data_IF_241032706158
#
_entry.id   IF_241032706158
#
_cell.length_a   1.000
_cell.length_b   1.000
_cell.length_c   1.000
_cell.angle_alpha   90.00
_cell.angle_beta   90.00
_cell.angle_gamma   90.00
#
_symmetry.space_group_name_H-M   'P 1'
#
loop_
_entity.id
_entity.type
_entity.pdbx_description
1 polymer ?
#
# COMPACT_ATOMS: atom_id res chain seq x y z
N UNK A 1 42.79 -18.45 -7.97
CA UNK A 1 42.23 -17.36 -7.78
C UNK A 1 41.95 -16.95 -9.14
N UNK A 2 40.27 -16.38 -9.62
CA UNK A 2 39.78 -16.42 -10.61
C UNK A 2 38.97 -15.07 -10.88
N UNK A 3 39.07 -14.17 -10.99
CA UNK A 3 37.98 -12.62 -10.92
C UNK A 3 37.05 -12.52 -11.73
N UNK A 4 35.72 -13.49 -11.65
CA UNK A 4 34.25 -13.54 -12.21
C UNK A 4 34.16 -12.21 -12.63
N UNK A 5 34.26 -11.25 -13.22
CA UNK A 5 33.41 -10.29 -13.65
C UNK A 5 32.01 -10.48 -14.18
N UNK A 6 30.95 -9.69 -13.19
CA UNK A 6 29.54 -9.42 -13.38
C UNK A 6 29.42 -8.56 -14.53
N UNK A 7 28.65 -8.47 -15.37
CA UNK A 7 28.40 -8.39 -16.92
C UNK A 7 26.63 -7.86 -16.10
N UNK A 8 26.68 -6.73 -15.69
CA UNK A 8 25.47 -6.06 -16.23
C UNK A 8 23.95 -6.37 -16.20
N UNK A 9 23.50 -5.93 -15.13
CA UNK A 9 21.61 -6.19 -15.05
C UNK A 9 21.69 -4.73 -14.46
N UNK A 10 21.39 -3.74 -15.00
CA UNK A 10 20.68 -2.38 -14.69
C UNK A 10 19.43 -2.92 -14.49
N UNK A 11 18.66 -3.26 -13.26
CA UNK A 11 17.12 -3.64 -13.06
C UNK A 11 16.36 -2.46 -12.89
N UNK A 12 16.18 -2.17 -14.48
CA UNK A 12 15.23 -0.80 -14.18
C UNK A 12 13.96 -1.18 -13.34
N UNK A 13 12.86 -0.96 -12.67
CA UNK A 13 11.82 -0.80 -12.29
C UNK A 13 11.21 -1.97 -11.81
N UNK A 14 10.69 -2.13 -10.36
CA UNK A 14 9.42 -2.58 -9.71
C UNK A 14 8.83 -3.21 -10.37
N UNK A 15 9.36 -4.89 -10.29
CA UNK A 15 9.05 -6.51 -10.38
C UNK A 15 9.39 -7.24 -9.77
N UNK A 16 9.59 -6.99 -8.15
CA UNK A 16 10.09 -8.53 -7.48
C UNK A 16 8.43 -8.54 -7.15
N UNK A 17 8.09 -9.65 -7.58
CA UNK A 17 6.99 -11.01 -7.41
C UNK A 17 7.45 -10.90 -5.56
N UNK A 18 6.19 -10.34 -4.88
CA UNK A 18 6.37 -10.36 -3.52
C UNK A 18 6.44 -11.58 -2.90
N UNK A 19 7.69 -12.46 -3.03
CA UNK A 19 8.13 -13.50 -2.32
C UNK A 19 7.39 -13.30 -0.60
N UNK A 20 7.09 -14.16 0.36
CA UNK A 20 6.70 -13.90 1.41
C UNK A 20 7.96 -13.91 2.49
N UNK A 21 8.75 -14.81 1.88
CA UNK A 21 9.99 -14.51 2.27
C UNK A 21 11.01 -13.21 2.09
N UNK A 22 11.15 -12.47 1.06
CA UNK A 22 11.51 -11.17 0.53
C UNK A 22 10.88 -10.02 1.84
N UNK A 23 9.10 -10.21 1.97
CA UNK A 23 8.86 -9.68 3.34
C UNK A 23 8.91 -9.76 4.86
N UNK A 24 9.48 -10.78 4.88
CA UNK A 24 9.84 -11.16 6.45
C UNK A 24 11.65 -10.42 6.54
N UNK A 25 12.24 -10.31 5.41
CA UNK A 25 13.55 -9.43 5.73
C UNK A 25 13.48 -8.11 5.42
N UNK A 26 12.34 -7.63 5.07
CA UNK A 26 12.50 -6.00 4.69
C UNK A 26 12.38 -5.27 5.93
N UNK A 27 12.39 -4.04 6.22
CA UNK A 27 12.01 -3.49 7.19
C UNK A 27 10.45 -2.89 7.40
N UNK A 28 10.04 -2.61 8.42
CA UNK A 28 8.73 -1.74 8.37
C UNK A 28 7.89 -1.45 7.71
N UNK A 29 9.00 -0.24 7.07
CA UNK A 29 8.52 0.48 6.20
C UNK A 29 8.84 -0.12 5.06
N UNK A 30 9.44 -0.53 4.81
CA UNK A 30 9.48 -1.08 3.48
C UNK A 30 8.28 -2.42 3.00
N UNK A 31 7.91 -3.07 4.15
CA UNK A 31 6.90 -4.25 4.28
C UNK A 31 5.13 -3.01 4.01
N UNK A 32 5.84 -2.13 4.90
CA UNK A 32 4.18 -0.93 4.30
C UNK A 32 4.12 -0.77 3.18
N UNK A 33 5.15 0.16 2.59
CA UNK A 33 5.06 0.31 0.70
C UNK A 33 5.28 -0.74 -0.18
N UNK A 34 5.49 -2.22 0.35
CA UNK A 34 5.33 -3.35 -0.44
C UNK A 34 3.34 -3.65 -0.30
N UNK A 35 3.10 -3.75 1.00
CA UNK A 35 1.26 -4.05 1.15
C UNK A 35 0.27 -2.76 0.33
N UNK A 36 1.13 -1.81 0.75
CA UNK A 36 0.45 -0.37 -0.47
C UNK A 36 0.50 -0.69 -1.80
N UNK A 37 1.49 -1.15 -2.64
CA UNK A 37 1.49 -1.68 -3.87
C UNK A 37 0.52 -2.31 -4.28
N UNK A 38 0.30 -3.13 -3.05
CA UNK A 38 -0.57 -4.09 -3.61
C UNK A 38 -2.36 -4.07 -2.88
N UNK A 39 -2.35 -3.33 -1.91
CA UNK A 39 -3.24 -2.34 -1.83
C UNK A 39 -4.13 -0.71 -2.86
N UNK A 40 -3.51 -0.38 -3.26
CA UNK A 40 -3.72 0.89 -4.56
C UNK A 40 -4.69 0.04 -5.26
N UNK A 41 -4.16 -0.58 -6.11
CA UNK A 41 -4.82 -1.26 -7.22
C UNK A 41 -6.32 -2.18 -7.34
N UNK A 42 -6.13 -2.19 -6.00
CA UNK A 42 -7.64 -2.70 -4.92
C UNK A 42 -8.46 -1.78 -5.36
N UNK A 43 -8.41 -0.75 -4.26
CA UNK A 43 -8.57 0.07 -3.82
C UNK A 43 -9.09 1.70 -4.86
N UNK A 44 -8.00 1.61 -5.63
CA UNK A 44 -8.75 2.11 -7.17
C UNK A 44 -9.60 1.52 -8.17
N UNK A 45 -9.66 0.34 -7.67
CA UNK A 45 -11.09 -0.51 -8.80
C UNK A 45 -12.19 0.08 -7.79
N UNK A 46 -12.23 0.83 -6.26
CA UNK A 46 -13.71 1.02 -5.82
C UNK A 46 -13.39 2.54 -5.69
N UNK A 47 -12.51 3.23 -5.34
CA UNK A 47 -12.43 4.55 -5.41
C UNK A 47 -11.60 5.49 -6.10
N UNK A 48 -11.83 5.27 -7.26
CA UNK A 48 -10.15 5.76 -8.21
C UNK A 48 -9.82 7.29 -7.98
N UNK A 49 -10.27 8.15 -7.21
CA UNK A 49 -10.48 9.77 -7.29
C UNK A 49 -9.34 10.01 -5.90
N UNK A 50 -10.00 8.92 -4.65
CA UNK A 50 -9.26 9.21 -3.42
C UNK A 50 -8.33 8.47 -2.97
N UNK A 51 -7.77 7.19 -4.19
CA UNK A 51 -7.09 6.04 -3.95
C UNK A 51 -5.92 6.35 -3.36
N UNK A 52 -5.00 6.93 -4.06
CA UNK A 52 -3.81 7.46 -3.25
C UNK A 52 -3.92 7.58 -2.03
N UNK A 53 -4.68 8.52 -1.64
CA UNK A 53 -5.08 8.96 -0.10
C UNK A 53 -5.42 7.89 1.23
N UNK A 54 -6.43 7.37 0.79
CA UNK A 54 -7.09 5.90 1.18
C UNK A 54 -6.17 5.32 1.28
N UNK A 55 -5.13 5.07 0.37
CA UNK A 55 -3.85 4.12 0.47
C UNK A 55 -3.02 4.63 1.98
N UNK A 56 -2.45 5.95 1.57
CA UNK A 56 -1.88 6.00 2.83
C UNK A 56 -2.75 5.51 4.04
N UNK A 57 -3.65 6.31 4.16
CA UNK A 57 -4.24 6.37 5.26
C UNK A 57 -4.54 4.79 6.04
N UNK A 58 -4.70 3.80 5.09
CA UNK A 58 -4.57 2.55 5.48
C UNK A 58 -3.67 2.01 6.00
N UNK A 59 -2.11 2.44 4.96
CA UNK A 59 -1.24 2.46 5.73
C UNK A 59 -0.77 2.86 6.52
N UNK A 60 -1.28 3.55 7.40
CA UNK A 60 -1.21 3.77 9.02
C UNK A 60 -1.52 2.06 9.86
N UNK A 61 -2.31 1.65 9.44
CA UNK A 61 -2.92 0.32 10.25
C UNK A 61 -1.69 -0.63 10.22
N UNK A 62 -2.13 -1.23 11.30
CA UNK A 62 -0.58 -2.53 11.62
C UNK A 62 -0.82 -3.52 10.68
N UNK A 63 0.51 -3.93 10.11
CA UNK A 63 0.51 -5.06 8.88
C UNK A 63 -0.29 -5.94 8.67
N UNK A 64 -0.65 -6.65 10.22
CA UNK A 64 -1.55 -7.63 10.10
C UNK A 64 -3.22 -7.74 9.82
N UNK A 65 -3.47 -6.70 10.12
CA UNK A 65 -4.76 -5.87 9.30
C UNK A 65 -4.77 -5.68 7.73
N UNK A 66 -3.61 -5.29 7.39
CA UNK A 66 -3.54 -4.93 5.87
C UNK A 66 -3.35 -6.22 5.37
N UNK A 67 -2.85 -7.20 5.67
CA UNK A 67 -2.76 -8.84 4.97
C UNK A 67 -4.46 -9.25 5.32
N UNK A 68 -5.11 -8.81 6.05
CA UNK A 68 -6.41 -9.98 6.26
C UNK A 68 -7.35 -8.58 4.99
N UNK A 69 -7.01 -7.66 5.01
CA UNK A 69 -7.91 -6.95 4.19
C UNK A 69 -7.35 -7.41 2.49
N UNK A 70 -6.06 -7.61 2.39
CA UNK A 70 -5.62 -8.56 0.84
C UNK A 70 -6.10 -9.82 1.11
N UNK A 71 -6.68 -10.42 2.05
CA UNK A 71 -7.35 -12.03 1.94
C UNK A 71 -8.81 -11.89 2.18
N UNK A 72 -9.39 -10.42 2.05
CA UNK A 72 -10.76 -10.24 2.58
C UNK A 72 -11.61 -9.01 1.78
N UNK A 73 -11.92 -9.06 0.36
CA UNK A 73 -12.42 -7.87 -0.06
C UNK A 73 -13.90 -7.50 0.41
N UNK A 74 -13.93 -7.68 1.26
CA UNK A 74 -15.41 -7.46 1.98
C UNK A 74 -14.95 -6.26 3.23
N UNK A 75 -13.54 -6.66 3.69
CA UNK A 75 -12.93 -5.98 4.81
C UNK A 75 -12.51 -5.03 4.31
N UNK A 76 -11.82 -5.06 2.93
CA UNK A 76 -11.02 -3.91 2.54
C UNK A 76 -12.26 -2.91 1.66
N UNK A 77 -13.07 -3.19 1.65
CA UNK A 77 -14.40 -2.41 1.05
C UNK A 77 -14.59 -1.26 2.06
N UNK A 78 -14.96 -2.31 3.50
CA UNK A 78 -15.70 -1.70 4.41
C UNK A 78 -14.66 -0.17 4.94
N UNK A 79 -13.07 -0.90 4.93
CA UNK A 79 -12.11 0.20 5.50
C UNK A 79 -11.97 1.35 4.62
N UNK A 80 -12.30 0.93 3.35
CA UNK A 80 -12.30 2.10 1.96
C UNK A 80 -13.26 2.86 2.76
N UNK A 81 -14.50 2.32 2.85
CA UNK A 81 -15.84 3.37 3.06
C UNK A 81 -15.62 4.29 4.27
N UNK A 82 -14.93 3.82 5.37
CA UNK A 82 -14.86 4.50 6.42
C UNK A 82 -13.61 5.53 6.43
N UNK A 83 -12.72 5.28 5.36
CA UNK A 83 -11.42 5.67 5.07
C UNK A 83 -11.79 7.19 4.12
N UNK A 84 -12.33 6.86 3.38
CA UNK A 84 -13.94 7.81 2.86
C UNK A 84 -14.38 9.03 3.48
N UNK A 85 -15.43 8.49 4.09
CA UNK A 85 -16.30 9.15 5.50
C UNK A 85 -14.82 9.99 5.99
N UNK A 86 -14.26 9.70 7.07
CA UNK A 86 -13.14 10.47 7.82
C UNK A 86 -12.26 11.77 6.85
N UNK A 87 -11.92 10.79 5.57
CA UNK A 87 -11.38 11.88 4.51
C UNK A 87 -12.53 13.59 3.84
N UNK A 88 -13.47 12.83 3.95
CA UNK A 88 -15.04 13.94 3.65
C UNK A 88 -14.80 14.85 4.67
N UNK A 89 -15.05 14.27 6.01
CA UNK A 89 -15.17 15.24 7.47
C UNK A 89 -13.92 16.01 7.49
N UNK A 90 -12.49 15.31 7.01
CA UNK A 90 -11.48 16.22 7.40
C UNK A 90 -11.38 17.44 6.16
N UNK A 91 -11.91 17.28 4.86
CA UNK A 91 -12.11 17.73 3.91
C UNK A 91 -13.12 19.02 4.23
N UNK A 92 -14.22 18.67 4.78
CA UNK A 92 -15.54 19.71 5.22
C UNK A 92 -14.80 20.48 6.40
N UNK A 93 -14.09 20.06 7.07
CA UNK A 93 -13.83 20.66 8.50
C UNK A 93 -12.21 21.81 7.93
N UNK A 94 -11.56 21.63 7.17
CA UNK A 94 -11.05 22.69 6.70
C UNK A 94 -10.98 23.57 5.49
N UNK A 95 -12.17 23.37 4.75
CA UNK A 95 -13.16 24.62 4.16
C UNK A 95 -13.75 25.36 5.04
N UNK A 96 -14.31 25.08 6.15
CA UNK A 96 -15.11 25.74 7.29
C UNK A 96 -13.71 26.48 8.52
N UNK A 97 -12.78 26.21 7.99
CA UNK A 97 -11.61 26.69 9.21
C UNK A 97 -10.41 27.59 8.58
N UNK A 98 -11.13 28.25 6.94
CA UNK A 98 -10.75 29.64 6.74
C UNK A 98 -12.27 30.68 6.36
#
# INVERSE_FOLDING_TARGET
MNPGGFPNSIVVGGQESLAPAVLANATPQEQKQMLGERLFPLIQQIQPVLARKITGMLLEIDNTELLHMLESRESLKAKVEEAIAVLQAHQAKQLYAA
#
